data_IF_450732752234
#
_entry.id   IF_450732752234
#
_cell.length_a   1.000
_cell.length_b   1.000
_cell.length_c   1.000
_cell.angle_alpha   90.00
_cell.angle_beta   90.00
_cell.angle_gamma   90.00
#
_symmetry.space_group_name_H-M   'P 1'
#
loop_
_entity.id
_entity.type
_entity.pdbx_description
1 polymer ?
#
# COMPACT_ATOMS: atom_id res chain seq x y z
N UNK A 1 6.02 1.37 -39.45
CA UNK A 1 5.84 0.43 -38.54
C UNK A 1 6.57 -0.24 -38.05
N UNK A 2 7.24 0.80 -36.89
CA UNK A 2 8.30 0.43 -36.35
C UNK A 2 7.79 0.57 -34.54
N UNK A 3 7.86 -0.44 -34.23
CA UNK A 3 7.33 -0.51 -32.53
C UNK A 3 8.29 -0.12 -31.49
N UNK A 4 8.41 1.09 -31.22
CA UNK A 4 8.72 1.25 -30.10
C UNK A 4 8.99 0.56 -28.74
N UNK A 5 9.90 -0.55 -28.86
CA UNK A 5 9.99 -1.87 -28.09
C UNK A 5 11.04 -0.73 -27.06
N UNK A 6 11.06 0.82 -26.68
CA UNK A 6 11.69 1.02 -25.52
C UNK A 6 11.22 0.44 -23.89
N UNK A 7 11.95 -0.59 -23.89
CA UNK A 7 12.17 -0.78 -22.63
C UNK A 7 12.64 -0.13 -21.43
N UNK A 8 11.12 0.21 -21.07
CA UNK A 8 10.94 0.90 -19.99
C UNK A 8 12.24 0.27 -18.45
N UNK A 9 13.27 1.84 -18.60
CA UNK A 9 14.37 1.07 -17.46
C UNK A 9 13.53 1.23 -16.49
N UNK A 10 13.38 0.31 -15.23
CA UNK A 10 12.92 0.13 -13.88
C UNK A 10 13.27 1.21 -12.90
N UNK A 11 11.99 2.12 -13.00
CA UNK A 11 12.30 3.02 -11.48
C UNK A 11 12.84 2.79 -10.54
N UNK A 12 13.50 1.92 -10.11
CA UNK A 12 14.13 0.83 -9.41
C UNK A 12 14.69 -0.43 -9.22
N UNK A 13 16.04 -1.08 -9.01
CA UNK A 13 15.41 -2.28 -8.82
C UNK A 13 14.69 -3.07 -7.47
N UNK A 14 14.36 -2.42 -6.72
CA UNK A 14 13.04 -3.06 -6.01
C UNK A 14 11.77 -3.19 -6.70
N UNK A 15 11.77 -2.57 -8.02
CA UNK A 15 10.65 -2.47 -8.85
C UNK A 15 10.64 -3.53 -9.46
N UNK A 16 12.15 -4.20 -10.23
CA UNK A 16 12.28 -5.08 -11.18
C UNK A 16 11.37 -6.72 -10.27
N UNK A 17 11.95 -6.54 -9.04
CA UNK A 17 11.81 -7.15 -8.23
C UNK A 17 10.43 -7.85 -8.13
N UNK A 18 9.49 -6.96 -8.24
CA UNK A 18 7.81 -6.88 -8.98
C UNK A 18 7.63 -7.24 -10.13
N UNK A 19 7.89 -7.76 -10.87
CA UNK A 19 8.16 -8.37 -12.36
C UNK A 19 9.19 -9.23 -12.38
N UNK A 20 8.99 -10.06 -12.00
CA UNK A 20 9.91 -11.66 -12.56
C UNK A 20 8.90 -12.48 -12.37
N UNK A 21 9.75 -13.98 -13.00
CA UNK A 21 8.90 -15.34 -13.06
C UNK A 21 8.32 -15.59 -11.63
N UNK A 22 8.91 -15.46 -10.72
CA UNK A 22 8.43 -15.68 -9.18
C UNK A 22 8.06 -15.08 -8.81
N UNK A 23 7.27 -13.47 -8.95
CA UNK A 23 5.94 -12.44 -8.33
C UNK A 23 6.29 -10.74 -9.64
N UNK A 24 5.22 -10.95 -9.95
CA UNK A 24 4.37 -10.54 -10.95
C UNK A 24 3.28 -9.79 -10.27
N UNK A 25 3.66 -8.59 -9.72
CA UNK A 25 2.73 -7.47 -9.31
C UNK A 25 2.30 -6.34 -10.30
N UNK A 26 0.81 -5.89 -10.12
CA UNK A 26 0.60 -5.06 -11.00
C UNK A 26 -0.15 -3.95 -10.07
N UNK A 27 -0.01 -2.49 -10.13
CA UNK A 27 -1.06 -1.74 -9.60
C UNK A 27 -1.76 -1.36 -10.50
N UNK A 28 -3.30 -1.26 -9.84
CA UNK A 28 -4.38 -0.83 -11.07
C UNK A 28 -4.76 0.69 -10.29
N UNK A 29 -4.47 1.32 -11.09
CA UNK A 29 -4.91 2.71 -10.46
C UNK A 29 -6.13 2.94 -10.79
N UNK A 30 -7.01 3.92 -10.50
CA UNK A 30 -8.77 4.76 -10.84
C UNK A 30 -8.79 6.03 -10.84
N UNK A 31 -9.04 6.49 -11.85
CA UNK A 31 -9.47 8.12 -11.34
C UNK A 31 -10.80 8.25 -12.18
N UNK A 32 -11.26 8.88 -11.36
CA UNK A 32 -12.89 9.45 -11.35
C UNK A 32 -12.66 10.48 -11.96
N UNK A 33 -13.42 11.34 -12.97
CA UNK A 33 -13.78 12.53 -13.58
C UNK A 33 -15.15 13.19 -13.21
N UNK A 34 -15.06 14.19 -13.25
CA UNK A 34 -16.32 15.23 -12.53
C UNK A 34 -17.11 15.04 -14.21
N UNK A 35 -16.47 14.97 -15.35
CA UNK A 35 -16.96 14.95 -16.53
C UNK A 35 -16.89 13.83 -17.09
N UNK A 36 -17.25 13.23 -18.73
CA UNK A 36 -17.41 11.94 -19.03
C UNK A 36 -16.45 12.46 -19.80
N UNK A 37 -15.48 11.40 -19.86
CA UNK A 37 -14.18 11.30 -20.78
C UNK A 37 -14.62 10.92 -22.20
N UNK A 38 -14.46 12.02 -23.34
CA UNK A 38 -14.48 11.35 -24.72
C UNK A 38 -13.87 10.60 -24.81
N UNK A 39 -14.00 9.20 -25.63
CA UNK A 39 -12.85 7.96 -25.97
C UNK A 39 -11.87 8.32 -26.81
N UNK A 40 -12.21 9.25 -27.62
CA UNK A 40 -11.03 9.44 -28.56
C UNK A 40 -9.92 10.67 -27.80
N UNK A 41 -9.90 11.20 -26.60
CA UNK A 41 -9.37 11.59 -25.95
C UNK A 41 -8.31 10.83 -24.90
N UNK A 42 -8.80 9.22 -24.74
CA UNK A 42 -8.44 8.21 -24.03
C UNK A 42 -6.72 8.38 -24.09
N UNK A 43 -6.07 8.50 -24.78
CA UNK A 43 -4.84 8.15 -25.44
C UNK A 43 -4.19 9.33 -25.23
N UNK A 44 -4.22 10.60 -25.00
CA UNK A 44 -3.74 11.75 -24.78
C UNK A 44 -4.05 11.84 -23.27
N UNK A 45 -5.00 11.70 -22.46
CA UNK A 45 -4.80 11.32 -21.14
C UNK A 45 -3.74 10.07 -20.88
N UNK A 46 -3.31 9.36 -21.39
CA UNK A 46 -2.66 8.50 -20.82
C UNK A 46 -1.07 8.94 -21.24
N UNK A 47 -0.58 9.49 -22.37
CA UNK A 47 0.74 9.90 -22.09
C UNK A 47 1.09 10.92 -21.17
N UNK A 48 -0.12 11.68 -20.57
CA UNK A 48 -0.16 12.88 -19.60
C UNK A 48 0.05 12.80 -18.00
N UNK A 49 -0.37 11.11 -17.92
CA UNK A 49 -0.46 10.31 -16.70
C UNK A 49 0.79 9.98 -15.80
N UNK A 50 1.51 9.70 -16.88
CA UNK A 50 2.76 8.89 -17.10
C UNK A 50 3.76 10.07 -16.43
N UNK A 51 3.97 11.22 -16.49
CA UNK A 51 5.15 12.16 -15.73
C UNK A 51 4.03 13.38 -14.68
N UNK A 52 2.35 13.15 -14.41
CA UNK A 52 1.94 13.83 -13.59
C UNK A 52 1.93 13.67 -12.23
N UNK A 53 2.83 12.43 -11.51
CA UNK A 53 3.04 11.92 -10.14
C UNK A 53 4.23 11.45 -9.62
N UNK A 54 4.99 12.73 -9.31
CA UNK A 54 6.02 12.20 -8.50
C UNK A 54 6.10 11.63 -7.32
N UNK A 55 5.30 10.64 -6.96
CA UNK A 55 5.09 10.02 -5.76
C UNK A 55 3.79 10.22 -4.68
N UNK A 56 3.07 10.18 -4.41
CA UNK A 56 2.42 9.25 -3.56
C UNK A 56 3.23 9.54 -2.07
N UNK A 57 2.70 10.59 -0.82
CA UNK A 57 3.51 10.05 0.70
C UNK A 57 2.62 9.94 1.45
N UNK A 58 3.42 9.16 2.27
CA UNK A 58 2.04 7.85 3.52
C UNK A 58 2.44 8.67 4.84
N UNK A 59 1.51 9.97 4.67
CA UNK A 59 1.63 10.76 6.06
C UNK A 59 0.74 10.23 7.19
N UNK A 60 1.16 9.13 7.72
CA UNK A 60 1.54 9.19 9.38
C UNK A 60 0.07 9.16 10.14
N UNK A 61 -0.69 10.22 10.63
CA UNK A 61 -1.56 9.54 11.77
C UNK A 61 -2.92 9.29 11.50
N UNK A 62 -3.32 9.52 10.11
CA UNK A 62 -4.91 9.01 9.69
C UNK A 62 -4.60 7.48 9.76
N UNK A 63 -3.51 6.88 9.05
CA UNK A 63 -3.34 5.34 9.01
C UNK A 63 -3.31 4.43 10.10
N UNK A 64 -3.07 4.95 11.42
CA UNK A 64 -2.99 4.31 12.21
C UNK A 64 -4.43 3.93 13.45
N UNK A 65 -5.57 5.12 12.73
CA UNK A 65 -6.82 5.10 13.65
C UNK A 65 -7.37 3.72 12.17
N UNK A 66 -7.21 4.24 10.69
CA UNK A 66 -7.60 3.35 9.82
C UNK A 66 -7.35 2.20 9.72
N UNK A 67 -6.37 1.65 10.32
CA UNK A 67 -5.54 0.45 10.26
C UNK A 67 -6.37 -0.39 11.46
N UNK A 68 -6.73 0.49 12.72
CA UNK A 68 -7.41 0.23 13.59
C UNK A 68 -9.27 -0.43 13.94
N UNK A 69 -9.42 0.86 12.75
CA UNK A 69 -10.51 0.46 12.10
C UNK A 69 -10.91 -1.10 11.40
N UNK A 70 -9.82 -0.98 10.59
CA UNK A 70 -9.71 -1.93 9.61
C UNK A 70 -9.83 -3.91 10.25
N UNK A 71 -8.60 -3.75 11.30
CA UNK A 71 -8.79 -4.88 12.26
C UNK A 71 -10.01 -5.09 12.80
N UNK A 72 -10.80 -3.98 13.51
CA UNK A 72 -12.03 -4.03 13.62
C UNK A 72 -13.10 -5.08 13.07
N UNK A 73 -13.31 -4.67 11.38
CA UNK A 73 -13.95 -4.34 10.46
C UNK A 73 -13.19 -6.29 10.19
N UNK A 74 -12.27 -6.58 10.00
CA UNK A 74 -12.01 -7.65 9.76
C UNK A 74 -11.87 -8.78 10.68
N UNK A 75 -12.23 -8.39 12.31
CA UNK A 75 -12.52 -9.20 13.40
C UNK A 75 -13.93 -9.61 13.43
N UNK A 76 -14.65 -8.30 13.10
CA UNK A 76 -16.26 -8.38 12.74
C UNK A 76 -16.80 -9.64 11.67
N UNK A 77 -16.08 -9.89 10.09
CA UNK A 77 -15.98 -10.46 9.23
C UNK A 77 -16.15 -12.02 9.57
N UNK A 78 -15.20 -11.90 10.57
CA UNK A 78 -14.29 -13.39 10.92
C UNK A 78 -15.26 -13.84 11.76
N UNK A 79 -16.32 -13.07 12.97
CA UNK A 79 -16.80 -13.85 13.09
C UNK A 79 -18.38 -13.80 12.79
N UNK A 80 -18.90 -12.98 11.79
CA UNK A 80 -19.65 -13.04 11.25
C UNK A 80 -19.48 -14.56 10.10
N UNK A 81 -18.94 -14.78 9.78
CA UNK A 81 -18.74 -15.26 8.44
C UNK A 81 -18.39 -17.09 9.17
N UNK A 82 -17.37 -16.93 10.03
CA UNK A 82 -16.68 -18.75 10.92
C UNK A 82 -16.55 -17.83 12.54
N UNK A 83 -17.37 -17.98 13.54
CA UNK A 83 -17.39 -17.27 14.89
C UNK A 83 -16.28 -18.15 15.38
N UNK A 84 -15.91 -19.30 15.16
CA UNK A 84 -14.67 -20.22 15.79
C UNK A 84 -13.51 -19.70 15.10
N UNK A 85 -13.22 -18.77 14.16
CA UNK A 85 -12.43 -18.29 13.47
C UNK A 85 -11.75 -16.89 14.05
N UNK A 86 -12.54 -16.40 15.06
CA UNK A 86 -12.64 -15.50 15.62
C UNK A 86 -11.34 -15.43 16.94
N UNK A 87 -10.89 -16.22 17.25
CA UNK A 87 -9.75 -17.09 18.05
C UNK A 87 -8.14 -16.87 17.30
N UNK A 88 -8.73 -17.15 15.94
CA UNK A 88 -7.36 -17.82 15.50
C UNK A 88 -6.10 -16.53 15.21
N UNK A 89 -5.21 -16.81 14.84
CA UNK A 89 -4.08 -15.83 14.85
C UNK A 89 -4.28 -15.15 13.37
N UNK A 90 -4.13 -14.05 13.14
CA UNK A 90 -3.73 -13.35 11.94
C UNK A 90 -3.06 -12.42 11.79
N UNK A 91 -2.38 -12.26 10.98
CA UNK A 91 -1.18 -11.28 10.57
C UNK A 91 -1.85 -10.34 9.17
N UNK A 92 -1.81 -9.09 9.35
CA UNK A 92 -1.44 -8.23 8.57
C UNK A 92 -0.30 -7.69 8.51
N UNK A 93 0.01 -7.79 6.78
CA UNK A 93 1.25 -7.11 6.33
C UNK A 93 1.13 -5.37 5.82
N UNK A 94 1.49 -4.45 6.79
CA UNK A 94 1.38 -3.30 6.37
C UNK A 94 2.46 -2.42 5.93
N UNK A 95 1.74 -2.04 4.77
CA UNK A 95 3.30 -1.41 3.87
C UNK A 95 3.62 -0.27 4.44
N UNK A 96 4.75 0.07 5.08
CA UNK A 96 5.00 1.38 5.71
C UNK A 96 6.29 2.11 4.44
N UNK A 97 5.86 3.43 4.42
CA UNK A 97 7.04 4.19 3.77
C UNK A 97 8.14 4.59 4.21
N UNK A 98 9.31 4.09 3.82
CA UNK A 98 10.13 4.43 4.70
C UNK A 98 11.27 5.74 4.20
N UNK A 99 11.04 6.58 3.26
CA UNK A 99 11.45 7.71 2.98
C UNK A 99 11.04 8.55 3.84
N UNK A 100 12.30 9.21 4.70
CA UNK A 100 12.87 10.10 5.89
C UNK A 100 11.64 11.74 5.82
N UNK A 101 10.74 11.70 4.77
CA UNK A 101 10.80 13.41 4.96
C UNK A 101 9.17 13.31 4.54
N UNK A 102 8.94 14.33 5.33
CA UNK A 102 7.67 14.65 5.67
C UNK A 102 6.69 15.60 4.73
N UNK A 103 7.51 16.17 3.62
CA UNK A 103 6.89 17.17 2.61
C UNK A 103 7.27 16.65 1.09
N UNK A 104 6.44 16.70 0.32
CA UNK A 104 6.40 16.06 -1.06
C UNK A 104 7.84 16.75 -1.59
N UNK A 105 8.39 16.37 -2.80
CA UNK A 105 9.28 16.88 -3.58
C UNK A 105 9.01 16.43 -4.66
N UNK A 106 9.39 17.44 -5.80
CA UNK A 106 8.90 17.44 -7.51
C UNK A 106 9.58 16.27 -7.95
N UNK A 107 9.61 16.00 -9.50
CA UNK A 107 10.29 14.35 -9.75
C UNK A 107 11.79 15.24 -10.00
N UNK A 108 11.18 16.35 -10.46
CA UNK A 108 12.68 16.87 -11.10
C UNK A 108 14.27 17.23 -10.08
N UNK A 109 13.42 17.31 -8.50
CA UNK A 109 14.73 17.41 -7.49
C UNK A 109 14.82 16.28 -6.97
N UNK A 110 13.84 14.74 -7.29
CA UNK A 110 14.06 13.38 -7.01
C UNK A 110 14.81 12.62 -8.38
N UNK A 111 15.15 12.93 -9.20
CA UNK A 111 15.83 12.34 -10.41
C UNK A 111 17.10 13.21 -10.22
N UNK A 112 17.49 14.24 -9.75
CA UNK A 112 19.01 14.77 -9.34
C UNK A 112 19.81 13.71 -9.07
N UNK A 113 20.83 13.85 -9.23
CA UNK A 113 21.65 12.73 -9.16
C UNK A 113 22.49 12.87 -7.55
N UNK A 114 22.39 14.03 -6.84
CA UNK A 114 22.78 14.24 -5.52
C UNK A 114 21.54 14.66 -4.63
N UNK A 115 20.38 13.75 -5.18
CA UNK A 115 19.13 13.98 -4.35
C UNK A 115 19.44 13.62 -3.47
N UNK A 116 19.11 13.98 -1.44
CA UNK A 116 18.83 13.13 -0.77
C UNK A 116 17.67 11.88 -0.99
N UNK A 117 16.96 12.09 -1.88
CA UNK A 117 15.50 11.35 -2.21
C UNK A 117 15.27 11.01 -3.37
N UNK A 118 16.44 9.97 -3.93
CA UNK A 118 16.65 9.80 -4.99
C UNK A 118 15.34 9.16 -5.37
N UNK A 119 14.43 8.78 -6.83
CA UNK A 119 13.68 8.33 -7.12
C UNK A 119 13.55 7.01 -7.01
N UNK A 120 12.40 6.01 -7.03
CA UNK A 120 11.98 4.30 -6.90
C UNK A 120 11.42 4.36 -5.74
N UNK A 121 11.08 2.79 -5.62
CA UNK A 121 10.50 2.52 -4.49
C UNK A 121 11.03 2.37 -3.13
N UNK A 122 10.25 2.84 -1.95
CA UNK A 122 11.33 2.78 -0.81
C UNK A 122 9.87 2.31 -0.08
N UNK A 123 9.99 1.34 1.00
CA UNK A 123 8.86 0.13 1.93
C UNK A 123 9.72 -0.65 2.49
N UNK A 124 9.17 -0.65 3.38
CA UNK A 124 9.28 -2.00 4.61
C UNK A 124 7.97 -2.73 4.36
N UNK A 125 7.82 -3.92 4.97
CA UNK A 125 6.56 -4.54 5.07
C UNK A 125 6.83 -4.10 6.61
N UNK A 126 5.50 -4.35 7.26
CA UNK A 126 5.36 -4.50 9.14
C UNK A 126 4.02 -5.34 9.17
N UNK A 127 5.16 -7.04 9.52
CA UNK A 127 4.09 -8.00 10.37
C UNK A 127 3.35 -7.61 11.39
N UNK A 128 2.55 -7.28 11.13
CA UNK A 128 1.17 -6.56 12.69
C UNK A 128 0.36 -7.98 13.05
N UNK A 129 0.48 -8.48 14.06
CA UNK A 129 -1.08 -9.37 14.24
C UNK A 129 -2.28 -8.48 14.73
N UNK A 130 -3.10 -8.92 14.38
CA UNK A 130 -4.13 -8.33 14.51
C UNK A 130 -4.95 -8.58 15.69
N UNK A 131 -5.19 -7.71 16.59
CA UNK A 131 -5.72 -8.06 17.91
C UNK A 131 -6.63 -8.98 17.91
N UNK A 132 -7.03 -9.99 18.26
CA UNK A 132 -8.15 -10.98 18.67
C UNK A 132 -9.58 -9.97 19.03
N UNK A 133 -10.83 -10.42 18.80
CA UNK A 133 -12.04 -9.35 19.60
C UNK A 133 -12.32 -9.77 21.54
N UNK A 134 -11.57 -10.91 21.53
CA UNK A 134 -11.67 -11.65 22.84
C UNK A 134 -11.10 -11.00 23.61
N UNK A 135 -9.69 -10.30 23.43
CA UNK A 135 -9.39 -9.41 24.36
C UNK A 135 -9.50 -7.80 24.64
N UNK A 136 -10.46 -7.77 24.15
CA UNK A 136 -11.23 -6.32 23.70
C UNK A 136 -12.78 -6.37 24.07
N UNK A 137 -13.25 -5.55 24.80
CA UNK A 137 -14.45 -5.05 25.02
C UNK A 137 -15.17 -4.19 24.06
N UNK A 138 -16.12 -4.98 23.22
CA UNK A 138 -17.02 -4.24 22.28
C UNK A 138 -17.51 -2.81 22.95
N UNK A 139 -17.68 -2.42 23.88
CA UNK A 139 -18.48 -1.48 25.21
C UNK A 139 -17.25 -0.36 24.41
N UNK A 140 -15.81 -0.67 24.15
CA UNK A 140 -15.06 0.61 23.80
C UNK A 140 -14.06 -0.08 22.59
N UNK A 141 -14.54 0.53 21.47
CA UNK A 141 -13.60 -0.10 20.08
C UNK A 141 -12.69 0.84 20.07
N UNK A 142 -11.96 1.65 20.63
CA UNK A 142 -10.59 2.60 20.50
C UNK A 142 -9.72 2.06 21.18
N UNK A 143 -10.24 1.08 21.93
CA UNK A 143 -9.04 0.28 22.40
C UNK A 143 -8.51 -1.01 21.82
N UNK A 144 -8.99 -1.04 20.42
CA UNK A 144 -8.60 -1.69 19.45
C UNK A 144 -7.79 -1.13 18.71
N UNK A 145 -8.25 0.43 18.47
CA UNK A 145 -7.37 1.16 18.13
C UNK A 145 -6.34 1.61 18.39
N UNK A 146 -6.23 1.79 20.10
CA UNK A 146 -4.75 1.92 20.67
C UNK A 146 -4.06 1.02 20.84
N UNK A 147 -4.35 -0.35 20.70
CA UNK A 147 -3.40 -1.54 20.69
C UNK A 147 -2.70 -1.39 19.40
N UNK A 148 -3.75 -1.22 18.18
CA UNK A 148 -3.23 -1.46 16.64
C UNK A 148 -2.21 -0.69 16.89
N UNK A 149 -2.63 0.50 16.91
CA UNK A 149 -1.57 2.19 17.09
C UNK A 149 -0.46 1.93 17.89
N UNK A 150 -0.16 1.43 19.00
CA UNK A 150 0.77 0.66 19.67
C UNK A 150 1.86 -0.49 18.98
N UNK A 151 1.29 -1.42 18.28
CA UNK A 151 1.85 -1.99 17.65
C UNK A 151 2.69 -1.41 16.52
N UNK A 152 1.77 -1.21 15.52
CA UNK A 152 2.22 -0.15 14.55
C UNK A 152 3.70 0.89 14.83
N UNK A 153 3.16 1.61 15.98
CA UNK A 153 4.19 2.35 16.38
C UNK A 153 6.04 1.51 16.70
N UNK A 154 5.46 0.63 17.95
CA UNK A 154 6.70 -0.52 18.10
C UNK A 154 7.03 -0.59 16.99
N UNK A 155 6.68 -1.79 16.03
CA UNK A 155 7.26 -2.42 14.97
C UNK A 155 8.10 -1.52 13.94
N UNK A 156 7.60 -0.21 13.48
CA UNK A 156 7.84 1.08 12.91
C UNK A 156 9.32 1.57 13.29
N UNK A 157 9.33 1.55 14.67
CA UNK A 157 10.54 1.98 15.46
C UNK A 157 11.69 0.98 16.07
N UNK A 158 11.15 -0.29 15.44
CA UNK A 158 12.27 -1.29 15.18
C UNK A 158 13.69 -1.15 14.03
N UNK A 159 14.50 -1.40 15.07
CA UNK A 159 15.95 -1.51 13.92
C UNK A 159 15.82 -2.11 12.62
N UNK A 160 14.72 -3.29 12.54
CA UNK A 160 14.82 -4.11 11.81
C UNK A 160 14.20 -3.74 10.30
N UNK A 161 13.15 -2.51 10.32
CA UNK A 161 12.63 -1.78 9.44
C UNK A 161 14.25 -0.97 8.84
N UNK A 162 14.38 -0.78 9.10
CA UNK A 162 15.61 0.30 8.91
C UNK A 162 16.88 -0.76 8.51
N UNK A 163 17.15 -2.01 9.00
CA UNK A 163 17.86 -3.09 8.93
C UNK A 163 17.67 -3.53 7.04
N UNK A 164 15.73 -3.81 7.07
CA UNK A 164 15.86 -4.50 5.40
C UNK A 164 16.10 -2.85 4.69
N UNK A 165 15.46 -1.73 5.35
CA UNK A 165 15.82 -1.19 3.85
C UNK A 165 17.45 -0.81 3.46
N UNK A 166 18.54 -1.01 4.45
CA UNK A 166 19.89 -0.85 4.42
C UNK A 166 20.16 -2.18 4.10
N UNK A 167 19.64 -3.29 3.52
CA UNK A 167 19.91 -4.47 2.98
C UNK A 167 19.59 -4.31 1.96
N UNK A 168 18.42 -3.83 1.38
CA UNK A 168 17.77 -3.13 -0.05
C UNK A 168 19.00 -2.37 -0.55
N UNK A 169 19.11 -1.37 0.39
CA UNK A 169 20.27 -0.27 -0.37
C UNK A 169 21.63 -1.08 -0.72
N UNK A 170 22.22 -1.76 0.10
CA UNK A 170 23.11 -2.63 -0.69
C UNK A 170 23.24 -3.36 -1.44
N UNK A 171 22.31 -4.10 -2.24
CA UNK A 171 22.02 -4.84 -3.30
C UNK A 171 22.32 -3.31 -4.10
N UNK A 172 21.93 -2.51 -4.08
CA UNK A 172 22.27 -0.93 -4.96
C UNK A 172 23.36 -1.12 -5.22
N UNK A 173 24.44 -0.69 -4.08
CA UNK A 173 26.00 -0.25 -4.50
C UNK A 173 26.70 -1.86 -4.53
N UNK A 174 26.32 -2.78 -4.51
CA UNK A 174 27.30 -3.80 -5.57
C UNK A 174 27.18 -3.87 -6.79
N UNK A 175 26.09 -3.22 -7.40
CA UNK A 175 25.83 -3.10 -8.98
C UNK A 175 26.40 -1.55 -9.78
N UNK A 176 27.11 -0.79 -8.45
CA UNK A 176 27.64 0.52 -9.06
C UNK A 176 29.24 0.37 -9.11
N UNK A 177 30.04 -0.85 -8.51
CA UNK A 177 30.98 -0.89 -8.55
C UNK A 177 32.04 -1.56 -9.38
N UNK A 178 32.16 -0.63 -10.61
CA UNK A 178 32.57 -0.97 -11.97
C UNK A 178 34.21 -2.53 -11.83
N UNK A 179 33.78 -3.27 -11.64
CA UNK A 179 34.24 -4.07 -11.23
C UNK A 179 33.60 -5.55 -12.02
N UNK A 180 32.40 -5.15 -13.58
CA UNK A 180 31.97 -6.43 -14.01
C UNK A 180 30.87 -7.50 -12.76
N UNK A 181 29.80 -6.65 -12.39
CA UNK A 181 29.19 -7.33 -12.21
C UNK A 181 28.41 -8.73 -13.28
N UNK A 182 28.74 -9.69 -13.28
CA UNK A 182 28.04 -10.38 -14.18
C UNK A 182 26.65 -10.71 -14.34
N UNK A 183 25.82 -10.35 -15.77
CA UNK A 183 24.14 -9.65 -16.06
C UNK A 183 23.99 -11.15 -14.88
N UNK A 184 23.92 -11.89 -15.18
CA UNK A 184 23.90 -13.63 -14.56
C UNK A 184 23.44 -13.68 -12.83
N UNK A 185 24.62 -12.83 -12.21
CA UNK A 185 24.49 -12.55 -10.60
C UNK A 185 23.38 -11.41 -10.30
N UNK A 186 23.21 -10.14 -11.27
CA UNK A 186 22.38 -9.32 -11.17
C UNK A 186 20.80 -9.75 -11.31
N UNK A 187 20.44 -10.72 -12.10
CA UNK A 187 19.53 -12.01 -12.22
C UNK A 187 19.03 -12.86 -11.35
N UNK A 188 20.17 -13.48 -11.51
CA UNK A 188 19.63 -14.52 -9.70
C UNK A 188 19.32 -13.70 -8.66
N UNK A 189 19.75 -12.74 -8.02
CA UNK A 189 19.54 -11.66 -7.48
C UNK A 189 18.39 -11.11 -7.37
N UNK A 190 17.76 -10.65 -8.40
CA UNK A 190 16.71 -9.92 -8.10
C UNK A 190 15.50 -11.04 -8.15
N UNK A 191 15.54 -12.52 -8.65
CA UNK A 191 14.67 -13.44 -8.62
C UNK A 191 14.60 -13.58 -7.11
N UNK A 192 15.76 -14.19 -6.53
CA UNK A 192 15.81 -14.40 -5.12
C UNK A 192 15.09 -13.55 -4.01
N UNK A 193 15.43 -12.16 -4.33
CA UNK A 193 14.77 -11.09 -4.12
C UNK A 193 13.04 -11.17 -4.03
N UNK A 194 12.87 -11.20 -5.51
CA UNK A 194 11.14 -11.44 -5.40
C UNK A 194 10.69 -12.93 -5.22
N UNK A 195 11.48 -13.62 -4.83
CA UNK A 195 10.92 -14.78 -4.18
C UNK A 195 11.00 -14.26 -2.57
N UNK A 196 11.74 -13.78 -2.44
CA UNK A 196 11.62 -13.85 -0.81
C UNK A 196 10.84 -13.11 -0.29
N UNK A 197 10.22 -11.79 -1.36
CA UNK A 197 8.86 -10.35 -1.21
C UNK A 197 7.45 -11.47 -1.30
N UNK A 198 7.91 -12.30 -2.23
CA UNK A 198 6.70 -13.61 -2.54
C UNK A 198 6.75 -14.45 -1.55
N UNK A 199 7.61 -14.55 -0.47
CA UNK A 199 7.13 -15.87 0.46
C UNK A 199 6.33 -15.00 1.71
N UNK A 200 7.01 -13.85 1.83
CA UNK A 200 6.59 -12.94 2.99
C UNK A 200 5.26 -12.42 2.94
N UNK A 201 5.15 -12.04 1.62
CA UNK A 201 3.27 -11.69 1.44
C UNK A 201 2.66 -13.04 1.60
N UNK A 202 3.04 -14.20 1.08
CA UNK A 202 2.31 -15.67 1.16
C UNK A 202 2.36 -16.07 2.69
N UNK A 203 2.62 -15.46 3.35
CA UNK A 203 2.89 -15.97 5.13
C UNK A 203 1.91 -15.25 5.72
N UNK A 204 1.16 -13.73 5.12
CA UNK A 204 0.71 -13.47 6.13
C UNK A 204 -0.85 -13.15 5.58
N UNK A 205 -1.83 -13.29 6.43
CA UNK A 205 -3.13 -13.29 6.27
C UNK A 205 -3.64 -12.34 5.51
N UNK A 206 -3.71 -10.99 5.24
CA UNK A 206 -4.18 -9.73 4.74
C UNK A 206 -2.73 -8.62 4.33
N UNK A 207 -2.97 -7.80 3.20
CA UNK A 207 -2.05 -6.99 3.10
C UNK A 207 -2.90 -5.31 2.94
N UNK A 208 -2.24 -4.66 3.84
CA UNK A 208 -2.58 -2.99 3.81
C UNK A 208 -1.81 -2.31 3.56
N UNK A 209 -2.24 -1.73 2.49
CA UNK A 209 -1.13 -0.53 1.86
C UNK A 209 -1.90 1.43 1.88
N UNK A 210 -1.39 2.23 2.20
CA UNK A 210 -1.82 3.27 2.52
C UNK A 210 -1.62 4.40 1.39
N UNK A 211 -2.29 5.31 1.35
CA UNK A 211 -1.29 6.55 0.27
C UNK A 211 -2.19 7.77 0.76
N UNK A 212 -1.54 8.63 1.15
CA UNK A 212 -1.78 10.22 1.24
C UNK A 212 -1.17 11.06 0.21
N UNK A 213 -2.87 11.33 -1.21
CA UNK A 213 -2.90 11.43 -1.83
C UNK A 213 -3.20 13.43 -2.14
N UNK A 214 -2.77 14.28 -2.73
CA UNK A 214 -3.25 15.46 -3.31
C UNK A 214 -4.10 16.33 -2.32
N UNK A 215 -4.25 17.55 -1.48
CA UNK A 215 -5.66 18.07 -1.09
C UNK A 215 -6.14 18.76 -2.06
N UNK A 216 -4.83 19.45 -3.27
CA UNK A 216 -5.29 20.45 -3.95
C UNK A 216 -6.39 19.14 -5.39
N UNK A 217 -7.23 19.69 -5.55
CA UNK A 217 -8.11 18.75 -7.00
C UNK A 217 -6.97 19.19 -7.96
N UNK A 218 -6.35 18.07 -8.13
CA UNK A 218 -6.41 17.52 -9.83
C UNK A 218 -6.92 17.33 -10.97
N UNK A 219 -6.55 17.88 -11.97
CA UNK A 219 -7.12 17.72 -13.21
C UNK A 219 -6.14 17.25 -14.27
N UNK A 220 -6.28 16.40 -14.96
CA UNK A 220 -6.17 15.86 -16.06
C UNK A 220 -6.32 16.20 -17.44
N UNK A 221 -4.93 17.00 -18.11
CA UNK A 221 -5.50 17.88 -19.36
C UNK A 221 -7.09 18.80 -19.27
N UNK A 222 -7.18 19.54 -17.87
CA UNK A 222 -8.54 20.33 -17.82
C UNK A 222 -9.56 19.23 -17.82
N UNK A 223 -9.55 18.23 -17.59
CA UNK A 223 -10.68 17.33 -16.66
C UNK A 223 -10.13 16.95 -14.97
N UNK A 224 -11.18 17.64 -14.82
CA UNK A 224 -11.33 17.34 -12.80
C UNK A 224 -11.33 16.33 -12.95
N UNK A 225 -10.84 16.04 -11.39
CA UNK A 225 -10.80 14.23 -11.05
C UNK A 225 -11.55 14.54 -9.64
N UNK A 226 -12.67 13.65 -9.60
CA UNK A 226 -13.61 14.03 -9.00
C UNK A 226 -13.41 12.37 -7.87
N UNK A 227 -12.08 11.95 -7.93
CA UNK A 227 -12.26 11.16 -7.09
C UNK A 227 -10.53 10.02 -7.53
N UNK A 228 -10.11 9.07 -6.79
CA UNK A 228 -9.35 8.58 -7.14
C UNK A 228 -8.53 7.16 -5.92
N UNK A 229 -8.73 5.73 -6.42
CA UNK A 229 -8.28 4.67 -6.11
C UNK A 229 -7.29 4.31 -6.76
N UNK A 230 -6.52 3.23 -5.90
CA UNK A 230 -5.66 1.98 -6.35
C UNK A 230 -5.96 0.73 -5.97
N UNK A 231 -6.00 -0.56 -6.51
CA UNK A 231 -5.71 -1.87 -6.10
C UNK A 231 -4.05 -2.59 -6.41
N UNK A 232 -4.18 -3.41 -6.14
CA UNK A 232 -2.93 -4.19 -6.38
C UNK A 232 -3.43 -5.92 -6.83
N UNK A 233 -2.91 -6.76 -7.89
CA UNK A 233 -2.88 -7.59 -8.44
C UNK A 233 -1.89 -8.54 -8.67
N UNK A 234 -1.62 -10.00 -8.62
CA UNK A 234 -0.39 -10.73 -8.62
C UNK A 234 0.00 -10.79 -7.73
N UNK A 235 -0.63 -10.72 -5.97
CA UNK A 235 -0.14 -10.33 -5.01
C UNK A 235 -0.57 -12.22 -4.12
N UNK A 236 0.50 -13.31 -3.91
CA UNK A 236 -0.13 -14.41 -3.33
C UNK A 236 -1.36 -14.50 -2.25
N UNK A 237 -1.87 -13.09 -2.18
CA UNK A 237 -3.01 -13.22 -0.80
C UNK A 237 -4.59 -13.63 -1.23
N UNK A 238 -5.32 -13.67 -0.96
CA UNK A 238 -6.62 -14.01 -0.67
C UNK A 238 -8.13 -12.53 -0.85
N UNK A 239 -6.75 -11.48 0.52
CA UNK A 239 -7.41 -10.10 0.71
C UNK A 239 -6.50 -9.13 0.64
N UNK A 240 -6.79 -8.37 -0.10
CA UNK A 240 -5.67 -7.23 0.15
C UNK A 240 -6.76 -5.55 0.13
N UNK A 241 -5.94 -4.39 0.88
CA UNK A 241 -6.72 -3.36 1.30
C UNK A 241 -5.94 -2.44 1.03
N UNK A 242 -6.74 -1.42 0.22
CA UNK A 242 -5.28 0.05 -0.56
C UNK A 242 -6.20 0.89 0.23
N UNK A 243 -5.66 2.03 0.87
CA UNK A 243 -6.20 3.19 1.42
C UNK A 243 -5.77 4.12 0.57
N UNK A 244 -6.82 5.11 0.33
CA UNK A 244 -6.40 6.66 -0.27
C UNK A 244 -6.89 7.39 0.47
N UNK A 245 -5.82 8.45 0.86
CA UNK A 245 -6.93 10.27 0.90
C UNK A 245 -6.62 11.10 -0.07
N UNK A 246 -7.63 11.83 -1.09
CA UNK A 246 -7.58 12.31 -2.01
C UNK A 246 -8.48 13.70 -1.53
N UNK A 247 -7.93 15.53 -1.54
CA UNK A 247 -8.99 16.11 -1.41
C UNK A 247 -9.89 15.94 0.08
N UNK A 248 -9.01 15.40 1.23
CA UNK A 248 -9.26 14.94 2.24
C UNK A 248 -10.17 13.80 2.45
N UNK A 249 -10.78 13.32 1.22
CA UNK A 249 -11.43 12.12 1.43
C UNK A 249 -11.03 11.09 1.06
N UNK A 250 -11.06 10.21 2.39
CA UNK A 250 -10.55 8.96 2.14
C UNK A 250 -11.26 7.81 1.69
N UNK A 251 -10.72 7.25 0.68
CA UNK A 251 -11.16 6.13 0.01
C UNK A 251 -10.36 4.52 0.30
N UNK A 252 -11.04 3.62 0.71
CA UNK A 252 -11.14 1.99 0.98
C UNK A 252 -11.32 1.38 -0.22
N UNK A 253 -10.30 0.62 -1.27
CA UNK A 253 -10.64 -0.01 -2.06
C UNK A 253 -10.35 -1.56 -1.11
N UNK A 254 -11.00 -2.92 -1.27
CA UNK A 254 -10.75 -4.02 -1.06
C UNK A 254 -11.31 -4.63 -2.38
N UNK A 255 -9.58 -5.70 -2.50
CA UNK A 255 -9.35 -6.76 -3.05
C UNK A 255 -9.01 -8.05 -2.69
N UNK A 256 -10.68 -8.51 -2.78
CA UNK A 256 -10.90 -10.08 -2.67
C UNK A 256 -10.50 -11.06 -3.80
N UNK A 257 -10.31 -12.13 -3.07
CA UNK A 257 -10.41 -13.65 -4.00
C UNK A 257 -11.87 -13.98 -4.11
N UNK A 258 -12.21 -14.17 -5.87
CA UNK A 258 -13.95 -14.34 -5.84
C UNK A 258 -13.65 -15.65 -5.42
N UNK A 259 -15.27 -16.09 -4.86
CA UNK A 259 -15.98 -17.06 -4.35
C UNK A 259 -14.82 -17.48 -3.19
N UNK A 260 -13.99 -16.61 -2.76
CA UNK A 260 -13.43 -16.94 -1.09
C UNK A 260 -13.74 -15.18 -0.40
N UNK A 261 -13.59 -14.78 -0.47
CA UNK A 261 -14.19 -13.63 0.15
C UNK A 261 -15.54 -12.92 -0.28
N UNK A 262 -16.30 -13.01 0.78
CA UNK A 262 -17.87 -12.70 0.62
C UNK A 262 -17.95 -11.72 0.94
N UNK A 263 -17.96 -10.41 -0.64
CA UNK A 263 -17.95 -9.18 -0.67
C UNK A 263 -19.27 -7.76 0.19
N UNK A 264 -20.60 -8.54 0.01
CA UNK A 264 -21.67 -7.67 0.73
C UNK A 264 -21.60 -8.28 3.15
N UNK A 265 -20.66 -9.22 3.16
CA UNK A 265 -20.50 -9.23 4.40
C UNK A 265 -19.61 -8.62 5.09
N UNK A 266 -18.25 -8.47 4.06
CA UNK A 266 -16.75 -7.61 3.99
C UNK A 266 -17.30 -6.43 4.43
N UNK A 267 -18.17 -6.05 3.47
CA UNK A 267 -18.74 -4.25 3.40
C UNK A 267 -19.57 -4.42 4.30
N UNK A 268 -20.27 -4.73 5.04
CA UNK A 268 -21.45 -4.78 5.97
C UNK A 268 -20.27 -4.66 7.29
N UNK A 269 -19.52 -5.49 7.12
CA UNK A 269 -18.54 -5.30 8.75
C UNK A 269 -18.22 -4.65 8.74
N UNK A 270 -17.29 -3.85 7.89
CA UNK A 270 -16.63 -2.44 7.62
C UNK A 270 -17.14 -1.34 7.81
N UNK A 271 -18.41 -1.18 7.21
CA UNK A 271 -19.49 -0.33 7.62
C UNK A 271 -19.76 -0.09 9.07
N UNK A 272 -20.18 -1.21 9.89
CA UNK A 272 -20.29 -1.59 11.45
C UNK A 272 -19.10 -1.21 12.33
N UNK A 273 -17.75 -1.40 11.95
CA UNK A 273 -16.64 -1.42 12.22
C UNK A 273 -16.21 0.66 12.62
N UNK A 274 -16.71 1.24 11.12
CA UNK A 274 -16.44 2.49 11.01
C UNK A 274 -17.75 3.28 12.44
N UNK A 275 -18.92 2.55 11.98
CA UNK A 275 -19.96 3.74 12.92
C UNK A 275 -19.77 3.04 14.40
N UNK A 276 -18.96 2.51 14.96
CA UNK A 276 -18.65 1.61 16.26
C UNK A 276 -17.47 2.38 16.30
N UNK A 277 -16.27 2.98 15.56
CA UNK A 277 -15.51 4.07 16.19
C UNK A 277 -16.05 5.31 15.89
N UNK A 278 -16.69 5.87 14.92
CA UNK A 278 -16.60 7.09 14.92
C UNK A 278 -18.14 7.33 16.08
N UNK A 279 -19.39 6.46 16.54
CA UNK A 279 -19.80 6.34 17.71
C UNK A 279 -18.80 7.04 19.10
N UNK A 280 -17.75 5.89 19.22
CA UNK A 280 -17.36 6.22 20.49
C UNK A 280 -15.77 7.44 20.06
N UNK A 281 -15.60 8.17 19.31
CA UNK A 281 -14.97 9.23 18.70
C UNK A 281 -15.62 10.22 19.35
N UNK A 282 -16.99 10.21 18.97
CA UNK A 282 -18.01 11.29 19.64
C UNK A 282 -17.93 11.49 21.12
N UNK A 283 -18.16 10.44 21.54
CA UNK A 283 -18.36 10.23 23.00
C UNK A 283 -17.39 10.64 24.09
N UNK A 284 -15.97 10.39 23.74
CA UNK A 284 -14.77 11.08 24.04
C UNK A 284 -14.54 12.66 23.99
N UNK A 285 -15.46 13.13 22.63
CA UNK A 285 -14.88 14.37 22.54
C UNK A 285 -15.76 15.36 23.45
N UNK A 286 -16.05 15.11 24.83
CA UNK A 286 -17.13 16.11 25.68
C UNK A 286 -16.16 16.00 27.13
#
# INVERSE_FOLDING_TARGET
MEEEDELLEPVSPTAQCFNTSALSISVIAVVEFEIPIDEAKIMCYAKDFIPLNPLFSSIMTVNDVVVGMLFLGIRLYMEETRPESTKSNSTALVLLNTRMFRTYKCMEDMLNPNSNTPWGNRFAFLHIDIPKLTDFNLSNPLQLVEAAQKLIKRKRDSSAVFLVDKLMQMIHKFRGSEVYPNIIYIYIYIVLSSKYVYKTIKNSSLSISNLIGPKEKMALTGHPAKGMYFTVVGIPQSLKISVISYMENLRIAFGGEKEFIDQEKLTSCMKKAFDYIHKASIDVSI
#
